data_IF_845213270653
#
_entry.id   IF_845213270653
#
_cell.length_a   1.000
_cell.length_b   1.000
_cell.length_c   1.000
_cell.angle_alpha   90.00
_cell.angle_beta   90.00
_cell.angle_gamma   90.00
#
_symmetry.space_group_name_H-M   'P 1'
#
loop_
_entity.id
_entity.type
_entity.pdbx_description
1 polymer ?
#
# COMPACT_ATOMS: atom_id res chain seq x y z
N UNK A 1 2.05 -22.77 14.30
CA UNK A 1 0.58 -22.15 14.06
C UNK A 1 0.25 -21.41 15.37
N UNK A 2 0.41 -21.95 16.69
CA UNK A 2 0.22 -20.97 17.66
C UNK A 2 0.04 -19.51 17.85
N UNK A 3 1.14 -19.08 17.29
CA UNK A 3 1.70 -17.59 17.05
C UNK A 3 1.01 -17.10 16.13
N UNK A 4 0.76 -17.30 14.88
CA UNK A 4 0.09 -16.97 14.06
C UNK A 4 -1.47 -16.90 14.66
N UNK A 5 -2.29 -17.99 15.29
CA UNK A 5 -3.31 -17.47 15.90
C UNK A 5 -3.40 -16.25 17.09
N UNK A 6 -2.43 -16.35 17.63
CA UNK A 6 -2.15 -15.54 19.31
C UNK A 6 -2.17 -13.71 18.51
N UNK A 7 -1.19 -13.62 17.15
CA UNK A 7 -1.43 -12.49 16.52
C UNK A 7 -2.55 -11.79 15.92
N UNK A 8 -3.38 -13.05 15.35
CA UNK A 8 -5.08 -12.88 14.70
C UNK A 8 -5.89 -12.34 16.45
N UNK A 9 -5.56 -12.84 16.99
CA UNK A 9 -6.66 -12.64 18.48
C UNK A 9 -5.91 -11.33 18.97
N UNK A 10 -4.79 -10.90 19.06
CA UNK A 10 -4.16 -10.08 19.26
C UNK A 10 -4.96 -8.65 18.17
N UNK A 11 -4.80 -8.85 16.91
CA UNK A 11 -5.49 -7.82 16.39
C UNK A 11 -7.30 -7.65 16.49
N UNK A 12 -7.81 -8.66 16.90
CA UNK A 12 -9.42 -8.55 16.56
C UNK A 12 -9.25 -8.12 17.60
N UNK A 13 -9.14 -8.19 19.26
CA UNK A 13 -9.18 -7.88 20.36
C UNK A 13 -8.66 -6.10 20.69
N UNK A 14 -7.65 -5.70 19.76
CA UNK A 14 -7.28 -4.53 19.84
C UNK A 14 -7.76 -3.74 18.57
N UNK A 15 -8.45 -4.23 17.64
CA UNK A 15 -8.56 -3.25 16.48
C UNK A 15 -9.08 -1.80 16.94
N UNK A 16 -10.11 -1.67 17.94
CA UNK A 16 -10.51 -0.35 18.54
C UNK A 16 -9.56 0.90 19.05
N UNK A 17 -8.53 0.01 19.31
CA UNK A 17 -7.48 1.02 20.10
C UNK A 17 -6.85 1.29 19.14
N UNK A 18 -6.06 0.54 17.55
CA UNK A 18 -5.34 0.74 16.72
C UNK A 18 -6.28 2.17 16.13
N UNK A 19 -7.33 2.12 15.88
CA UNK A 19 -8.32 2.78 14.75
C UNK A 19 -8.30 4.67 15.53
N UNK A 20 -8.51 4.04 17.06
CA UNK A 20 -8.36 5.70 17.86
C UNK A 20 -6.82 6.10 18.05
N UNK A 21 -5.74 5.11 18.07
CA UNK A 21 -4.72 6.12 17.91
C UNK A 21 -4.18 6.47 16.60
N UNK A 22 -4.89 5.92 15.61
CA UNK A 22 -4.29 5.92 14.49
C UNK A 22 -5.28 7.62 13.83
N UNK A 23 -6.57 7.56 14.71
CA UNK A 23 -7.40 8.78 14.33
C UNK A 23 -6.49 9.77 15.21
N UNK A 24 -5.78 9.96 16.22
CA UNK A 24 -5.22 10.91 17.11
C UNK A 24 -3.94 11.05 16.23
N UNK A 25 -3.37 9.98 15.68
CA UNK A 25 -1.86 10.62 15.06
C UNK A 25 -1.98 11.40 13.90
N UNK A 26 -3.15 11.03 12.83
CA UNK A 26 -3.15 12.13 11.81
C UNK A 26 -3.54 13.18 11.84
N UNK A 27 -4.76 13.21 13.40
CA UNK A 27 -5.04 14.84 13.34
C UNK A 27 -3.68 15.48 13.68
N UNK A 28 -2.99 14.92 14.35
CA UNK A 28 -1.72 15.77 15.19
C UNK A 28 -0.56 15.44 14.12
N UNK A 29 -0.43 15.20 12.72
CA UNK A 29 0.40 14.90 12.25
C UNK A 29 0.17 16.96 11.29
N UNK A 30 -1.63 17.01 10.87
CA UNK A 30 -1.57 18.26 10.33
C UNK A 30 -2.23 19.51 11.06
N UNK A 31 -2.37 19.64 12.40
CA UNK A 31 -2.48 20.38 13.48
C UNK A 31 -2.06 21.79 13.26
N UNK A 32 -0.45 21.42 13.13
CA UNK A 32 0.43 22.60 12.95
C UNK A 32 1.17 23.40 11.93
N UNK A 33 0.28 22.57 10.93
CA UNK A 33 0.63 23.08 9.46
C UNK A 33 -1.25 24.40 9.01
N UNK A 34 -0.48 25.63 8.58
CA UNK A 34 -1.29 26.56 8.57
C UNK A 34 -2.44 26.06 7.19
N UNK A 35 -2.04 25.01 6.46
CA UNK A 35 -2.95 24.60 5.24
C UNK A 35 -3.51 23.48 5.84
N UNK A 36 -3.05 22.58 6.66
CA UNK A 36 -3.83 22.01 7.67
C UNK A 36 -3.96 20.52 6.94
N UNK A 37 -5.15 19.93 7.26
CA UNK A 37 -5.60 18.82 6.35
C UNK A 37 -5.25 18.50 4.57
N UNK A 38 -5.25 19.65 4.58
CA UNK A 38 -5.19 20.11 2.51
C UNK A 38 -4.03 19.30 2.13
N UNK A 39 -3.25 19.26 2.78
CA UNK A 39 -2.00 18.16 2.35
C UNK A 39 -2.02 17.11 2.05
N UNK A 40 -3.13 16.67 2.63
CA UNK A 40 -3.32 14.71 2.50
C UNK A 40 -3.64 14.37 1.00
N UNK A 41 -4.27 15.83 -0.01
CA UNK A 41 -4.24 16.00 -1.13
C UNK A 41 -3.52 16.54 -2.22
N UNK A 42 -2.96 17.56 -1.53
CA UNK A 42 -1.89 18.78 -2.41
C UNK A 42 -0.57 17.86 -2.24
N UNK A 43 0.20 17.26 -1.87
CA UNK A 43 0.84 16.48 -1.64
C UNK A 43 0.91 15.49 -2.66
N UNK A 44 0.04 14.61 -2.97
CA UNK A 44 -0.16 13.69 -3.79
C UNK A 44 -0.32 13.95 -5.22
N UNK A 45 -1.28 14.93 -5.28
CA UNK A 45 -1.37 15.98 -6.47
C UNK A 45 -0.01 16.73 -6.78
N UNK A 46 0.51 17.05 -6.37
CA UNK A 46 2.08 17.64 -6.88
C UNK A 46 3.13 16.71 -7.25
N UNK A 47 3.06 15.43 -7.14
CA UNK A 47 3.57 14.02 -7.42
C UNK A 47 2.97 14.18 -8.72
N UNK A 48 1.69 13.64 -8.82
CA UNK A 48 1.00 13.30 -10.02
C UNK A 48 1.63 14.26 -11.20
N UNK A 49 1.26 15.82 -10.63
CA UNK A 49 1.70 16.22 -11.69
C UNK A 49 3.38 16.71 -12.09
N UNK A 50 4.01 16.27 -11.08
CA UNK A 50 5.58 15.68 -11.81
C UNK A 50 5.87 14.91 -12.58
N UNK A 51 4.89 13.73 -12.28
CA UNK A 51 4.90 12.16 -13.02
C UNK A 51 4.39 12.24 -14.17
N UNK A 52 3.12 13.19 -14.29
CA UNK A 52 2.23 13.29 -15.34
C UNK A 52 3.07 14.36 -16.22
N UNK A 53 3.80 15.15 -16.09
CA UNK A 53 4.62 16.08 -16.88
C UNK A 53 6.04 15.21 -17.48
N UNK A 54 6.23 14.38 -16.79
CA UNK A 54 7.92 13.24 -17.10
C UNK A 54 7.08 12.31 -18.16
N UNK A 55 5.93 11.78 -17.72
CA UNK A 55 6.22 10.54 -18.75
C UNK A 55 5.00 10.60 -19.10
N UNK A 56 3.97 11.70 -19.50
CA UNK A 56 2.75 12.40 -20.28
C UNK A 56 3.24 12.74 -21.19
N UNK A 57 4.27 14.04 -20.71
CA UNK A 57 4.61 15.22 -21.46
C UNK A 57 5.47 14.80 -22.08
N UNK A 58 6.89 15.05 -21.53
CA UNK A 58 7.99 15.14 -21.89
C UNK A 58 9.25 13.51 -22.41
N UNK A 59 8.28 12.79 -22.32
CA UNK A 59 8.64 11.29 -22.84
C UNK A 59 7.92 11.16 -24.08
N UNK A 60 6.70 12.20 -24.28
CA UNK A 60 5.75 11.62 -25.67
C UNK A 60 4.79 10.92 -25.45
N UNK A 61 4.95 10.56 -23.98
CA UNK A 61 3.43 9.27 -23.55
C UNK A 61 2.25 9.55 -24.20
N UNK A 62 1.52 8.65 -24.46
CA UNK A 62 0.30 8.60 -25.20
C UNK A 62 -0.38 9.61 -24.25
N UNK A 63 -1.30 10.20 -24.68
CA UNK A 63 -2.34 10.58 -23.98
C UNK A 63 -3.45 9.65 -23.62
N UNK A 64 -3.95 8.76 -23.92
CA UNK A 64 -4.68 7.48 -23.50
C UNK A 64 -3.85 6.70 -23.32
N UNK A 65 -4.19 5.27 -22.91
CA UNK A 65 -4.02 4.29 -22.66
C UNK A 65 -4.95 2.98 -23.30
N UNK A 66 -4.48 1.80 -23.53
CA UNK A 66 -5.31 0.72 -24.07
C UNK A 66 -6.86 1.09 -23.01
N UNK A 67 -7.65 0.83 -24.38
CA UNK A 67 -9.34 0.79 -24.52
C UNK A 67 -9.99 2.27 -24.38
N UNK A 68 -8.88 3.28 -24.51
CA UNK A 68 -9.30 4.38 -24.71
C UNK A 68 -9.23 5.58 -23.35
N UNK A 69 -8.66 4.67 -22.46
CA UNK A 69 -8.59 5.40 -21.13
C UNK A 69 -7.94 6.60 -21.09
N UNK A 70 -8.50 8.19 -20.01
CA UNK A 70 -7.14 8.99 -20.09
C UNK A 70 -5.86 8.52 -19.52
N UNK A 71 -5.09 9.14 -19.67
CA UNK A 71 -3.32 8.43 -18.89
C UNK A 71 -3.47 9.29 -17.59
N UNK A 72 -4.25 10.63 -17.46
CA UNK A 72 -3.92 11.15 -16.06
C UNK A 72 -5.28 10.45 -15.06
N UNK A 73 -6.19 9.87 -15.60
CA UNK A 73 -6.98 9.20 -14.65
C UNK A 73 -6.15 7.76 -14.35
N UNK A 74 -5.55 6.62 -15.23
CA UNK A 74 -5.04 6.25 -15.59
C UNK A 74 -4.14 6.02 -14.29
N UNK A 75 -3.30 6.99 -14.58
CA UNK A 75 -1.85 7.42 -13.88
C UNK A 75 -2.46 7.77 -12.08
N UNK A 76 -3.41 8.29 -12.08
CA UNK A 76 -3.96 9.04 -10.87
C UNK A 76 -4.82 7.66 -9.80
N UNK A 77 -5.21 7.10 -10.11
CA UNK A 77 -5.51 5.53 -9.89
C UNK A 77 -4.65 4.71 -9.54
N UNK A 78 -3.56 4.37 -10.57
CA UNK A 78 -2.20 3.63 -10.08
C UNK A 78 -1.24 4.10 -9.19
N UNK A 79 -1.32 5.76 -9.20
CA UNK A 79 -0.29 6.77 -8.48
C UNK A 79 -0.90 6.67 -6.81
N UNK A 80 -2.60 6.51 -6.64
CA UNK A 80 -2.92 6.82 -5.39
C UNK A 80 -2.96 5.34 -4.37
N UNK A 81 -2.88 4.17 -5.21
CA UNK A 81 -2.46 3.22 -4.59
C UNK A 81 -1.08 2.70 -4.39
N UNK A 82 -0.09 3.37 -5.61
CA UNK A 82 0.93 3.57 -4.95
C UNK A 82 1.96 4.27 -4.07
N UNK A 83 1.27 5.00 -3.66
CA UNK A 83 1.72 6.43 -2.50
C UNK A 83 1.34 5.68 -1.13
N UNK A 84 -0.26 5.21 -1.09
CA UNK A 84 -0.33 4.61 -0.16
C UNK A 84 0.25 3.07 0.48
N UNK A 85 0.85 2.16 -0.48
CA UNK A 85 1.35 1.07 -0.39
C UNK A 85 2.45 1.21 0.22
N UNK A 86 3.36 2.24 -0.32
CA UNK A 86 4.78 2.67 0.10
C UNK A 86 5.06 3.40 0.99
N UNK A 87 4.26 4.00 1.36
CA UNK A 87 3.80 5.52 2.96
C UNK A 87 3.90 4.23 3.69
N UNK A 88 2.76 3.36 3.74
CA UNK A 88 2.84 2.66 4.64
C UNK A 88 3.49 1.52 4.98
N UNK A 89 4.24 1.16 4.28
CA UNK A 89 5.16 -0.05 4.14
C UNK A 89 6.44 0.58 4.81
N UNK A 90 6.85 1.57 4.38
CA UNK A 90 7.97 2.70 5.08
C UNK A 90 7.50 3.00 6.52
N UNK A 91 6.37 3.34 6.79
CA UNK A 91 6.37 3.90 8.08
C UNK A 91 5.82 2.96 9.16
N UNK A 92 5.26 1.68 9.00
CA UNK A 92 4.88 0.54 9.47
C UNK A 92 6.25 -0.02 9.84
N UNK A 93 6.93 0.20 8.98
CA UNK A 93 8.42 -0.89 9.20
C UNK A 93 9.43 -0.38 10.47
N UNK A 94 8.84 1.42 10.65
CA UNK A 94 9.66 1.76 11.73
C UNK A 94 8.76 2.32 13.11
N UNK A 95 7.60 1.76 12.62
CA UNK A 95 6.97 2.19 13.78
C UNK A 95 6.86 1.22 14.96
N UNK A 96 7.68 0.04 14.72
CA UNK A 96 8.58 -0.27 16.41
C UNK A 96 9.32 0.27 17.18
N UNK A 97 10.74 0.57 16.33
CA UNK A 97 11.59 1.53 16.85
C UNK A 97 10.73 3.20 17.04
N UNK A 98 9.86 3.44 16.80
CA UNK A 98 9.74 4.97 16.68
C UNK A 98 8.31 4.89 18.17
N UNK A 99 7.49 3.89 17.99
CA UNK A 99 6.40 4.09 18.93
C UNK A 99 6.92 3.23 20.55
N UNK A 100 8.35 2.77 20.57
CA UNK A 100 8.27 2.08 21.68
C UNK A 100 8.26 3.14 22.89
N UNK A 101 8.86 3.80 23.19
CA UNK A 101 8.87 5.31 24.12
C UNK A 101 7.23 5.22 24.35
N UNK A 102 6.33 4.99 23.67
CA UNK A 102 4.73 5.18 23.68
C UNK A 102 4.44 3.92 24.33
N UNK A 103 4.85 2.86 24.29
CA UNK A 103 4.49 1.31 24.40
C UNK A 103 4.76 0.94 25.76
N UNK A 104 6.20 1.39 26.06
CA UNK A 104 6.48 1.19 27.26
C UNK A 104 5.99 2.01 28.72
N UNK A 105 4.58 2.83 28.34
CA UNK A 105 3.75 3.31 29.15
C UNK A 105 2.30 2.99 29.02
N UNK A 106 2.37 2.06 27.94
CA UNK A 106 0.76 1.64 27.55
C UNK A 106 0.64 0.29 27.45
N UNK A 107 -0.63 -0.45 27.98
CA UNK A 107 -0.56 -2.00 28.17
C UNK A 107 -1.27 -2.24 26.68
N UNK A 108 -0.75 -2.38 25.98
CA UNK A 108 -1.06 -3.05 24.60
C UNK A 108 0.04 -3.96 23.49
N UNK A 109 -0.16 -4.91 23.00
CA UNK A 109 0.91 -5.45 22.41
C UNK A 109 1.29 -4.96 20.85
N UNK A 110 3.13 -5.01 20.80
CA UNK A 110 3.62 -4.58 19.83
C UNK A 110 3.36 -4.82 18.23
N UNK A 111 2.70 -5.99 18.07
CA UNK A 111 1.78 -6.43 16.74
C UNK A 111 0.53 -5.55 16.22
N UNK A 112 0.42 -4.70 16.97
CA UNK A 112 -0.84 -3.65 16.94
C UNK A 112 -0.16 -2.36 15.78
N UNK A 113 1.15 -2.09 15.88
CA UNK A 113 1.96 -0.81 16.11
C UNK A 113 1.72 -0.92 14.69
N UNK A 114 1.90 -1.88 13.44
CA UNK A 114 1.89 -1.63 12.12
C UNK A 114 0.49 -1.12 11.79
N UNK A 115 -0.61 -2.09 12.25
CA UNK A 115 -2.00 -1.43 12.13
C UNK A 115 -2.53 -0.19 12.07
N UNK A 116 -1.99 0.17 13.18
CA UNK A 116 -2.25 1.52 13.19
C UNK A 116 -1.79 2.82 12.16
N UNK A 117 -0.71 2.77 12.00
CA UNK A 117 0.20 2.86 10.53
C UNK A 117 -0.89 2.42 9.82
N UNK A 118 -1.60 1.83 9.06
CA UNK A 118 -2.35 1.29 8.23
C UNK A 118 -4.16 1.99 8.31
N UNK A 119 -4.14 2.26 9.68
CA UNK A 119 -5.49 2.98 10.11
C UNK A 119 -5.15 4.14 9.64
N UNK A 120 -3.95 5.02 10.11
CA UNK A 120 -3.79 6.27 9.70
C UNK A 120 -3.71 7.34 8.73
N UNK A 121 -3.18 6.13 7.54
CA UNK A 121 -2.94 6.30 5.76
C UNK A 121 -4.27 6.28 5.20
N UNK A 122 -4.97 5.48 5.53
CA UNK A 122 -6.15 5.59 5.23
C UNK A 122 -7.11 6.59 4.63
N UNK A 123 -7.74 7.47 5.49
CA UNK A 123 -8.21 8.68 5.41
C UNK A 123 -7.60 9.64 4.19
N UNK A 124 -6.36 9.93 3.81
CA UNK A 124 -5.59 9.97 3.01
C UNK A 124 -5.89 9.78 1.46
N UNK A 125 -5.78 7.86 1.56
CA UNK A 125 -5.46 7.67 0.59
C UNK A 125 -7.32 7.46 0.12
N UNK A 126 -8.07 7.47 1.06
CA UNK A 126 -9.69 7.44 0.62
C UNK A 126 -10.03 8.95 -0.23
N UNK A 127 -9.32 10.08 0.34
CA UNK A 127 -9.58 11.40 0.01
C UNK A 127 -8.99 11.40 -1.89
N UNK A 128 -7.81 10.79 -1.89
CA UNK A 128 -6.94 11.05 -3.45
C UNK A 128 -7.71 9.75 -4.36
N UNK A 129 -8.07 8.72 -3.60
CA UNK A 129 -8.63 7.51 -4.90
C UNK A 129 -10.29 8.35 -5.28
N UNK A 130 -11.11 8.82 -4.45
CA UNK A 130 -12.23 9.60 -4.41
C UNK A 130 -12.10 10.89 -5.79
N UNK A 131 -10.97 11.29 -5.19
CA UNK A 131 -10.21 12.18 -6.54
C UNK A 131 -10.21 11.87 -7.50
N UNK A 132 -9.30 10.68 -7.13
CA UNK A 132 -9.28 10.06 -8.57
C UNK A 132 -10.54 9.47 -9.57
N UNK A 133 -11.24 8.96 -8.79
CA UNK A 133 -12.83 8.25 -9.16
C UNK A 133 -13.56 9.49 -10.03
N UNK A 134 -13.31 10.26 -9.20
CA UNK A 134 -14.07 11.79 -9.87
C UNK A 134 -13.36 12.12 -11.47
N UNK A 135 -12.30 12.34 -11.48
CA UNK A 135 -11.48 12.63 -12.72
C UNK A 135 -11.87 11.41 -13.57
N UNK A 136 -12.05 10.35 -13.45
CA UNK A 136 -11.95 9.34 -14.06
C UNK A 136 -13.57 9.25 -14.87
N UNK A 137 -14.31 9.82 -14.14
CA UNK A 137 -15.92 10.14 -14.29
C UNK A 137 -15.85 11.01 -15.25
N UNK A 138 -15.16 12.16 -15.12
CA UNK A 138 -15.09 13.57 -16.10
C UNK A 138 -14.38 13.26 -17.21
N UNK A 139 -13.58 12.42 -17.37
CA UNK A 139 -12.60 12.07 -18.65
C UNK A 139 -13.19 10.89 -19.60
N UNK A 140 -14.78 10.53 -19.09
CA UNK A 140 -15.77 9.60 -20.14
C UNK A 140 -15.94 8.54 -19.62
N UNK A 141 -14.84 7.81 -18.56
CA UNK A 141 -15.42 6.80 -17.70
C UNK A 141 -16.19 6.53 -17.39
N UNK A 142 -17.40 5.01 -17.57
CA UNK A 142 -18.50 5.23 -16.93
C UNK A 142 -18.89 3.76 -15.79
N UNK A 143 -19.72 5.01 -14.35
CA UNK A 143 -19.30 3.57 -12.84
C UNK A 143 -20.15 2.16 -14.23
N UNK A 144 -19.09 1.14 -13.26
CA UNK A 144 -19.36 0.26 -13.78
C UNK A 144 -19.70 -0.82 -12.65
N UNK A 145 -20.85 -2.19 -12.64
CA UNK A 145 -20.74 -2.84 -11.61
C UNK A 145 -19.24 -3.61 -10.99
N UNK A 146 -18.50 -3.33 -11.98
CA UNK A 146 -17.03 -3.74 -11.14
C UNK A 146 -16.51 -3.06 -9.94
N UNK A 147 -17.34 -1.87 -9.84
CA UNK A 147 -16.94 -1.12 -8.78
C UNK A 147 -17.01 -1.78 -7.43
N UNK A 148 -17.85 -2.87 -7.34
CA UNK A 148 -18.26 -3.49 -6.60
C UNK A 148 -17.37 -4.74 -6.19
N UNK A 149 -15.86 -4.70 -6.60
CA UNK A 149 -14.83 -5.20 -6.34
C UNK A 149 -14.07 -4.18 -5.46
N UNK A 150 -13.99 -2.87 -5.49
CA UNK A 150 -13.45 -2.06 -4.89
C UNK A 150 -12.98 -2.52 -3.13
N UNK A 151 -13.93 -3.18 -2.40
CA UNK A 151 -13.74 -3.83 -1.14
C UNK A 151 -13.19 -4.80 -1.00
N UNK A 152 -12.75 -5.55 -2.10
CA UNK A 152 -11.95 -6.87 -2.24
C UNK A 152 -10.65 -6.50 -2.06
N UNK A 153 -10.24 -5.33 -3.08
CA UNK A 153 -9.06 -5.31 -3.40
C UNK A 153 -8.41 -4.21 -2.06
N UNK A 154 -9.42 -3.20 -1.24
CA UNK A 154 -9.07 -2.75 -0.10
C UNK A 154 -8.30 -3.89 1.00
N UNK A 155 -8.97 -4.80 1.13
CA UNK A 155 -9.14 -5.77 2.02
C UNK A 155 -7.75 -6.38 1.69
N UNK A 156 -7.44 -6.75 0.40
CA UNK A 156 -6.29 -7.79 -0.10
C UNK A 156 -5.72 -6.68 0.15
N UNK A 157 -5.16 -5.48 0.06
CA UNK A 157 -4.11 -4.64 0.46
C UNK A 157 -3.79 -4.25 2.08
N UNK A 158 -5.11 -4.13 2.38
CA UNK A 158 -4.69 -4.19 3.90
C UNK A 158 -3.45 -5.56 4.39
N UNK A 159 -4.30 -6.50 4.14
CA UNK A 159 -3.95 -7.84 4.25
C UNK A 159 -2.30 -7.79 3.74
N UNK A 160 -1.97 -7.94 3.17
CA UNK A 160 -0.64 -8.05 2.34
C UNK A 160 0.05 -6.32 3.07
N UNK A 161 -0.17 -5.22 3.48
CA UNK A 161 0.16 -4.25 4.17
C UNK A 161 0.92 -4.98 5.36
N UNK A 162 -0.55 -5.04 6.18
CA UNK A 162 0.13 -5.36 7.66
C UNK A 162 0.97 -6.67 7.48
N UNK A 163 0.68 -8.32 7.02
CA UNK A 163 1.34 -8.69 6.78
C UNK A 163 2.86 -8.62 6.40
N UNK A 164 3.51 -7.96 5.27
CA UNK A 164 4.50 -7.23 5.00
C UNK A 164 5.07 -6.58 6.12
N UNK A 165 4.57 -5.33 6.45
CA UNK A 165 4.64 -4.87 7.66
C UNK A 165 4.99 -5.01 8.59
N UNK A 166 4.92 -6.98 9.23
CA UNK A 166 5.21 -6.90 10.80
C UNK A 166 6.07 -7.83 10.65
N UNK A 167 7.08 -8.56 9.18
CA UNK A 167 8.10 -8.89 8.41
C UNK A 167 9.08 -7.92 8.89
N UNK A 168 8.39 -6.71 8.25
CA UNK A 168 9.70 -5.51 8.19
C UNK A 168 10.15 -4.77 9.14
N UNK A 169 9.25 -4.90 10.27
CA UNK A 169 8.97 -4.15 11.67
C UNK A 169 10.08 -4.78 12.55
N UNK A 170 9.93 -6.18 12.17
CA UNK A 170 10.69 -6.98 13.04
C UNK A 170 12.27 -6.93 12.87
N UNK A 171 12.39 -6.74 11.11
CA UNK A 171 13.79 -6.74 10.99
C UNK A 171 14.43 -5.24 11.35
N UNK A 172 13.83 -4.13 11.04
CA UNK A 172 13.82 -3.22 11.16
C UNK A 172 14.30 -3.01 12.46
N UNK A 173 13.58 -3.61 13.61
CA UNK A 173 14.12 -3.72 14.87
C UNK A 173 15.56 -3.88 15.45
N UNK A 174 15.25 -5.22 14.93
CA UNK A 174 17.38 -6.06 14.89
C UNK A 174 17.80 -5.14 14.34
N UNK A 175 17.79 -4.43 12.88
CA UNK A 175 18.96 -4.02 12.21
C UNK A 175 18.88 -2.50 11.64
N UNK A 176 19.30 -1.71 12.17
CA UNK A 176 19.19 0.18 11.76
C UNK A 176 19.20 0.25 10.64
N UNK A 177 20.36 -0.46 10.25
CA UNK A 177 20.45 -0.62 8.65
C UNK A 177 19.51 -0.69 7.13
N UNK A 178 18.80 -1.92 7.89
CA UNK A 178 17.21 -1.89 7.03
C UNK A 178 16.69 -1.30 6.23
N UNK A 179 16.38 -0.46 7.47
CA UNK A 179 14.86 1.03 6.87
C UNK A 179 15.58 1.44 5.42
N UNK A 180 17.33 1.69 5.32
CA UNK A 180 17.78 2.43 4.12
C UNK A 180 17.83 1.36 2.92
N UNK A 181 17.77 0.03 3.16
CA UNK A 181 17.88 -0.76 2.29
C UNK A 181 16.26 -0.95 1.83
N UNK A 182 14.92 -0.99 2.35
CA UNK A 182 13.68 -0.88 1.99
C UNK A 182 13.05 0.27 1.68
N UNK A 183 13.76 1.01 1.92
CA UNK A 183 13.67 2.55 1.41
C UNK A 183 14.28 2.34 0.06
N UNK A 184 15.15 1.57 -0.05
CA UNK A 184 15.77 1.43 -1.68
C UNK A 184 15.01 0.27 -2.19
N UNK A 185 14.62 -0.58 -2.18
CA UNK A 185 13.79 -1.59 -2.86
C UNK A 185 12.09 -0.60 -2.91
N UNK A 186 11.69 -0.10 -2.39
CA UNK A 186 10.24 0.64 -2.55
C UNK A 186 10.33 1.63 -3.93
N UNK A 187 11.57 2.35 -4.04
CA UNK A 187 11.63 2.87 -5.12
C UNK A 187 12.05 2.36 -6.10
N UNK A 188 12.36 1.08 -6.59
CA UNK A 188 12.89 -0.11 -7.63
C UNK A 188 11.47 -0.70 -7.71
N UNK A 189 10.63 -1.20 -7.10
CA UNK A 189 9.51 -1.54 -6.10
C UNK A 189 8.50 -0.62 -7.81
N UNK A 190 8.52 0.49 -7.28
CA UNK A 190 7.58 1.55 -8.32
C UNK A 190 8.04 1.46 -9.49
N UNK A 191 8.93 1.43 -9.92
CA UNK A 191 9.13 1.35 -11.55
C UNK A 191 8.85 0.14 -12.29
N UNK A 192 8.77 -0.80 -11.47
CA UNK A 192 8.44 -2.40 -11.50
C UNK A 192 7.23 -2.66 -11.56
N UNK A 193 6.49 -1.87 -10.73
CA UNK A 193 5.08 -2.48 -10.34
C UNK A 193 4.11 -1.91 -11.36
N UNK A 194 4.51 -0.93 -12.56
CA UNK A 194 3.73 -0.61 -14.26
C UNK A 194 2.93 0.64 -13.81
N UNK A 195 3.24 1.17 -12.34
CA UNK A 195 2.42 2.41 -11.86
C UNK A 195 3.08 3.55 -13.24
N UNK A 196 3.99 3.69 -13.76
CA UNK A 196 3.87 4.35 -14.91
C UNK A 196 3.23 4.56 -16.36
N UNK A 197 3.42 2.61 -16.86
CA UNK A 197 3.35 2.20 -18.16
C UNK A 197 2.86 0.91 -17.54
N UNK A 198 2.21 0.11 -18.85
CA UNK A 198 0.85 -1.12 -18.54
C UNK A 198 1.89 -2.37 -18.86
N UNK A 199 2.15 -2.77 -17.85
CA UNK A 199 2.66 -4.30 -17.65
C UNK A 199 2.69 -5.47 -18.86
N UNK A 200 1.11 -5.39 -19.39
CA UNK A 200 0.74 -5.87 -20.81
C UNK A 200 1.32 -5.31 -22.09
N UNK A 201 2.45 -4.39 -21.98
CA UNK A 201 3.04 -3.69 -23.24
C UNK A 201 3.71 -4.41 -24.16
N UNK A 202 3.40 -4.61 -25.66
CA UNK A 202 3.73 -5.80 -26.62
C UNK A 202 5.22 -5.63 -26.47
N UNK A 203 6.11 -4.44 -25.80
CA UNK A 203 7.34 -4.23 -25.96
C UNK A 203 8.52 -4.56 -24.94
N UNK A 204 7.94 -5.49 -23.94
CA UNK A 204 8.65 -6.25 -22.77
C UNK A 204 8.91 -7.71 -24.02
N UNK A 205 10.08 -8.48 -23.15
CA UNK A 205 10.14 -9.80 -23.19
C UNK A 205 9.17 -10.88 -22.19
N UNK A 206 8.38 -12.13 -22.80
CA UNK A 206 7.28 -12.46 -22.53
C UNK A 206 8.04 -12.96 -20.68
N UNK A 207 9.05 -13.23 -20.69
CA UNK A 207 9.78 -13.77 -19.20
C UNK A 207 9.92 -12.45 -18.14
N UNK A 208 10.13 -11.33 -18.79
CA UNK A 208 10.49 -10.57 -17.74
C UNK A 208 8.77 -10.24 -17.55
N UNK A 209 8.38 -9.98 -18.66
CA UNK A 209 6.38 -9.60 -18.10
C UNK A 209 5.76 -10.61 -16.93
N UNK A 210 6.16 -11.71 -17.03
CA UNK A 210 5.68 -12.71 -16.03
C UNK A 210 6.18 -12.35 -14.58
N UNK A 211 7.75 -12.13 -14.48
CA UNK A 211 8.23 -12.39 -13.67
C UNK A 211 7.71 -10.53 -13.07
N UNK A 212 7.10 -8.96 -13.36
CA UNK A 212 6.75 -8.53 -13.24
C UNK A 212 4.97 -8.46 -12.50
N UNK A 213 4.62 -9.44 -13.43
CA UNK A 213 3.41 -9.74 -12.86
C UNK A 213 3.31 -10.66 -11.22
N UNK A 214 4.64 -11.01 -10.81
CA UNK A 214 4.74 -11.52 -9.56
C UNK A 214 4.89 -11.20 -8.62
N UNK A 215 5.09 -9.73 -8.63
CA UNK A 215 4.64 -8.86 -7.76
C UNK A 215 3.61 -8.31 -6.99
N UNK A 216 3.44 -8.78 -6.06
CA UNK A 216 2.02 -8.48 -5.16
C UNK A 216 1.31 -6.83 -5.26
N UNK A 217 2.54 -5.69 -5.10
CA UNK A 217 2.31 -4.19 -5.37
C UNK A 217 1.27 -4.22 -7.04
N UNK A 218 2.10 -4.91 -7.63
CA UNK A 218 1.46 -4.72 -9.45
C UNK A 218 0.17 -5.24 -9.18
N UNK A 219 0.09 -6.87 -8.60
CA UNK A 219 -1.76 -7.53 -8.37
C UNK A 219 -2.83 -6.22 -7.86
N UNK A 220 -2.47 -5.70 -6.96
CA UNK A 220 -3.71 -4.89 -6.08
C UNK A 220 -3.46 -3.42 -7.57
N UNK A 221 -2.73 -2.86 -7.70
CA UNK A 221 -2.42 -1.79 -8.26
C UNK A 221 -3.78 -1.79 -9.66
N UNK A 222 -3.22 -2.84 -10.45
CA UNK A 222 -3.61 -3.84 -11.76
C UNK A 222 -5.37 -4.15 -10.89
N UNK A 223 -5.57 -4.78 -9.84
CA UNK A 223 -6.82 -4.65 -9.28
C UNK A 223 -7.74 -3.38 -9.69
N UNK A 224 -7.30 -2.61 -8.79
CA UNK A 224 -7.95 -1.19 -9.29
C UNK A 224 -7.92 -0.72 -10.25
N UNK A 225 -7.09 -0.59 -10.96
CA UNK A 225 -7.31 -0.30 -12.55
C UNK A 225 -8.03 -1.36 -13.30
N UNK A 226 -8.49 -2.55 -13.23
CA UNK A 226 -9.39 -3.15 -13.63
C UNK A 226 -10.41 -2.59 -13.22
N UNK A 227 -10.86 -2.92 -12.14
CA UNK A 227 -12.18 -2.17 -11.30
C UNK A 227 -12.66 -0.96 -11.76
N UNK A 228 -11.52 0.13 -12.44
CA UNK A 228 -11.79 1.80 -12.49
C UNK A 228 -12.26 1.49 -14.13
N UNK A 229 -11.07 0.48 -15.10
CA UNK A 229 -10.91 1.12 -16.55
C UNK A 229 -11.19 -0.33 -16.99
N UNK A 230 -10.59 -1.61 -17.08
CA UNK A 230 -10.39 -2.84 -17.87
C UNK A 230 -11.86 -3.47 -18.03
N UNK A 231 -13.13 -3.48 -16.34
CA UNK A 231 -14.26 -4.44 -16.57
C UNK A 231 -13.89 -5.59 -16.60
N UNK A 232 -12.76 -6.16 -15.75
CA UNK A 232 -12.26 -7.55 -15.32
C UNK A 232 -12.38 -7.56 -13.57
N UNK A 233 -13.09 -8.90 -13.24
CA UNK A 233 -12.97 -9.79 -12.75
C UNK A 233 -12.10 -9.84 -12.24
N UNK A 234 -11.80 -10.02 -10.77
CA UNK A 234 -10.75 -10.50 -9.70
C UNK A 234 -10.57 -12.07 -10.03
N UNK A 235 -11.03 -12.63 -10.19
CA UNK A 235 -11.22 -14.05 -10.24
C UNK A 235 -10.96 -14.75 -11.87
N UNK A 236 -11.02 -13.80 -12.60
CA UNK A 236 -10.69 -14.06 -14.03
C UNK A 236 -9.23 -14.33 -14.28
N UNK A 237 -7.91 -13.53 -13.62
CA UNK A 237 -6.98 -14.01 -13.90
C UNK A 237 -6.17 -14.71 -12.57
N UNK A 238 -7.07 -15.75 -12.55
CA UNK A 238 -6.70 -17.01 -12.01
C UNK A 238 -5.29 -17.31 -11.23
N UNK A 239 -4.01 -17.22 -12.09
CA UNK A 239 -2.86 -17.24 -11.48
C UNK A 239 -1.99 -16.01 -10.83
N UNK A 240 -2.62 -15.20 -10.99
CA UNK A 240 -2.18 -13.66 -10.22
C UNK A 240 -2.79 -13.87 -8.45
N UNK A 241 -4.03 -14.45 -8.90
CA UNK A 241 -5.01 -14.22 -7.63
C UNK A 241 -4.61 -15.12 -6.81
N UNK A 242 -4.23 -16.50 -7.37
CA UNK A 242 -3.05 -17.85 -6.64
C UNK A 242 -1.67 -16.88 -6.29
N UNK A 243 -1.65 -16.62 -6.80
CA UNK A 243 0.44 -16.14 -6.23
C UNK A 243 0.30 -14.81 -5.69
N UNK A 244 -0.55 -14.12 -5.43
CA UNK A 244 -0.69 -13.25 -4.71
C UNK A 244 -1.39 -13.55 -3.34
N UNK A 245 -2.53 -14.43 -3.16
CA UNK A 245 -2.48 -14.51 -2.10
C UNK A 245 -1.50 -15.94 -1.70
N UNK A 246 -0.97 -16.88 -2.11
CA UNK A 246 0.50 -17.70 -1.30
C UNK A 246 1.05 -16.64 -0.98
N UNK A 247 1.91 -15.68 -1.47
CA UNK A 247 2.76 -14.99 -1.39
C UNK A 247 2.34 -14.11 -0.05
N UNK A 248 0.97 -13.79 -0.10
CA UNK A 248 0.71 -12.55 1.31
C UNK A 248 0.58 -13.38 2.50
N UNK A 249 0.25 -14.94 2.12
CA UNK A 249 0.06 -16.09 3.30
C UNK A 249 1.49 -16.74 3.78
N UNK A 250 2.43 -17.24 3.05
CA UNK A 250 3.47 -17.05 3.42
C UNK A 250 4.21 -16.16 4.08
N UNK A 251 4.04 -14.79 3.64
CA UNK A 251 4.84 -13.62 4.06
C UNK A 251 4.42 -13.33 5.97
N UNK A 252 2.90 -13.99 6.29
CA UNK A 252 2.44 -13.53 7.25
C UNK A 252 2.53 -14.50 8.18
N UNK A 253 2.65 -15.88 7.69
CA UNK A 253 3.09 -16.67 8.69
C UNK A 253 4.73 -16.51 9.15
N UNK A 254 5.61 -16.09 8.17
CA UNK A 254 6.69 -15.85 8.25
C UNK A 254 7.06 -14.57 9.32
N UNK A 255 6.32 -13.68 8.96
CA UNK A 255 6.32 -12.49 9.80
C UNK A 255 5.68 -12.61 11.26
N UNK A 256 4.35 -13.52 11.47
CA UNK A 256 3.73 -14.21 12.86
C UNK A 256 5.24 -14.68 13.53
N UNK A 257 5.74 -15.73 13.07
CA UNK A 257 6.92 -16.76 13.46
C UNK A 257 8.07 -15.67 14.27
N UNK A 258 8.19 -14.69 13.26
CA UNK A 258 9.56 -13.95 13.34
C UNK A 258 9.38 -12.70 14.42
N UNK A 259 8.29 -11.99 14.35
CA UNK A 259 7.97 -11.37 15.60
C UNK A 259 7.49 -11.57 16.93
N UNK A 260 6.51 -12.59 16.88
CA UNK A 260 6.44 -13.40 18.43
C UNK A 260 8.02 -13.95 18.69
N UNK A 261 9.02 -14.54 18.01
CA UNK A 261 10.31 -14.84 18.42
C UNK A 261 11.13 -13.97 18.98
N UNK A 262 10.99 -12.72 17.92
CA UNK A 262 12.15 -11.61 18.31
C UNK A 262 11.23 -10.59 19.40
N UNK A 263 9.98 -10.51 19.39
CA UNK A 263 9.42 -9.53 20.99
C UNK A 263 10.18 -9.09 22.03
N UNK A 264 10.90 -10.02 22.36
CA UNK A 264 11.11 -10.03 23.89
C UNK A 264 12.76 -9.38 23.65
N UNK A 265 13.39 -9.24 22.45
CA UNK A 265 14.86 -8.55 21.79
C UNK A 265 14.04 -7.70 21.92
N UNK A 266 13.32 -7.09 21.46
CA UNK A 266 12.76 -5.71 20.89
C UNK A 266 13.22 -4.61 22.08
N UNK A 267 13.02 -4.77 23.50
CA UNK A 267 12.94 -4.47 24.87
C UNK A 267 15.10 -4.02 24.99
N UNK A 268 15.71 -5.08 24.53
CA UNK A 268 17.28 -5.43 24.65
C UNK A 268 17.92 -4.69 23.74
N UNK A 269 18.02 -4.11 22.32
CA UNK A 269 18.07 -3.32 21.24
C UNK A 269 17.72 -1.84 20.93
N UNK A 270 16.99 -1.32 22.20
CA UNK A 270 16.33 -0.07 22.30
C UNK A 270 16.68 0.50 23.39
#
# INVERSE_FOLDING_TARGET
>A
MREVKLILAEQFSYLGVAQRIAKYSNKALYQSHILGNLWQILSPLIQLGVYYFAFGIALGGARTVKGGVSYIAWLMVGLSTWIFLSTVTKQASSSVYMQVGMVSRMKFPISILPMVKIFSELPSYFAFTTLAAIVSISTGEKISIYWIQLPYYIVSMIIFLYSFSLINSTIAALIRDYQIFLNSIIQVLMYMSGVFWDLSTKNLPSWLSKILMLNPYAYIINGFRDTFFYKRWFFEDKPQLIVFWLTTLVIFIVGAHLHVKFRSKFVDYM
#
